data_IF_384474377503
#
_entry.id   IF_384474377503
#
_cell.length_a   1.000
_cell.length_b   1.000
_cell.length_c   1.000
_cell.angle_alpha   90.00
_cell.angle_beta   90.00
_cell.angle_gamma   90.00
#
_symmetry.space_group_name_H-M   'P 1'
#
loop_
_entity.id
_entity.type
_entity.pdbx_description
1 polymer ?
#
# COMPACT_ATOMS: atom_id res chain seq x y z
N UNK A 1 -23.31 6.95 18.48
CA UNK A 1 -22.73 7.94 18.28
C UNK A 1 -22.13 8.11 19.28
N UNK A 2 -20.36 8.48 18.43
CA UNK A 2 -19.07 9.05 19.11
C UNK A 2 -19.31 10.20 19.83
N UNK A 3 -18.31 10.35 21.04
CA UNK A 3 -18.41 11.76 21.68
C UNK A 3 -17.78 13.09 20.62
N UNK A 4 -18.64 14.17 20.59
CA UNK A 4 -17.70 15.15 19.48
C UNK A 4 -16.18 14.72 19.86
N UNK A 5 -15.67 15.08 20.87
CA UNK A 5 -14.52 14.75 20.99
C UNK A 5 -13.35 13.64 20.87
N UNK A 6 -14.28 12.30 20.22
CA UNK A 6 -13.44 11.62 20.28
C UNK A 6 -13.52 11.80 18.04
N UNK A 7 -14.53 12.27 17.53
CA UNK A 7 -14.72 12.31 16.72
C UNK A 7 -13.17 13.50 16.11
N UNK A 8 -13.15 14.11 17.07
CA UNK A 8 -12.20 15.47 16.38
C UNK A 8 -10.80 14.82 16.87
N UNK A 9 -10.57 13.97 17.73
CA UNK A 9 -9.24 13.03 17.93
C UNK A 9 -8.97 12.24 16.36
N UNK A 10 -9.93 11.75 16.11
CA UNK A 10 -9.72 10.73 14.79
C UNK A 10 -9.49 11.58 13.91
N UNK A 11 -10.28 12.72 13.27
CA UNK A 11 -10.37 12.83 12.20
C UNK A 11 -8.76 13.75 12.27
N UNK A 12 -8.32 14.72 13.14
CA UNK A 12 -7.33 15.38 13.10
C UNK A 12 -5.60 14.60 13.58
N UNK A 13 -6.22 12.93 14.22
CA UNK A 13 -4.75 12.19 14.06
C UNK A 13 -5.26 11.61 12.32
N UNK A 14 -6.42 11.02 11.65
CA UNK A 14 -6.13 10.82 10.58
C UNK A 14 -5.48 11.86 9.23
N UNK A 15 -5.76 13.18 9.14
CA UNK A 15 -5.23 14.50 8.46
C UNK A 15 -3.40 14.16 8.89
N UNK A 16 -3.50 14.62 10.35
CA UNK A 16 -1.77 14.45 10.71
C UNK A 16 -1.13 13.10 9.87
N UNK A 17 -1.57 12.12 10.06
CA UNK A 17 -1.00 10.78 9.88
C UNK A 17 -0.93 11.17 7.69
N UNK A 18 -2.19 11.22 7.54
CA UNK A 18 -1.92 11.66 5.90
C UNK A 18 -0.72 12.73 5.52
N UNK A 19 -0.67 13.50 6.19
CA UNK A 19 0.83 14.96 6.29
C UNK A 19 1.69 13.35 6.58
N UNK A 20 1.64 13.07 7.35
CA UNK A 20 2.75 12.41 7.92
C UNK A 20 3.44 11.47 6.51
N UNK A 21 2.97 10.49 6.04
CA UNK A 21 2.79 9.56 4.97
C UNK A 21 3.21 10.94 3.86
N UNK A 22 2.45 11.88 3.55
CA UNK A 22 3.40 12.66 2.23
C UNK A 22 4.61 13.01 2.53
N UNK A 23 5.38 13.32 4.01
CA UNK A 23 6.41 13.19 3.97
C UNK A 23 7.35 11.98 4.02
N UNK A 24 7.16 11.21 3.89
CA UNK A 24 7.61 9.45 3.76
C UNK A 24 7.74 8.78 4.76
N UNK A 25 6.72 9.32 6.24
CA UNK A 25 6.43 9.22 7.57
C UNK A 25 5.26 7.63 7.54
N UNK A 26 5.20 7.11 8.60
CA UNK A 26 3.94 6.31 8.81
C UNK A 26 3.42 6.67 10.04
N UNK A 27 2.39 6.51 10.36
CA UNK A 27 1.45 6.60 11.94
C UNK A 27 0.97 8.48 11.75
N UNK A 28 0.15 8.95 12.75
CA UNK A 28 -0.10 10.11 13.15
C UNK A 28 0.85 10.88 13.82
N UNK A 29 0.86 12.13 13.74
CA UNK A 29 2.40 13.20 14.59
C UNK A 29 1.48 13.74 15.67
N UNK A 30 2.19 13.91 16.23
CA UNK A 30 1.51 14.98 17.73
C UNK A 30 1.88 14.20 18.87
N UNK A 31 0.73 14.27 20.05
CA UNK A 31 0.69 13.61 21.06
C UNK A 31 -0.28 12.85 21.34
N UNK A 32 -1.65 13.33 21.04
CA UNK A 32 -2.95 12.48 21.81
C UNK A 32 -3.76 11.60 20.59
N UNK A 33 -3.41 12.11 19.43
CA UNK A 33 -3.84 11.35 18.24
C UNK A 33 -3.18 9.84 18.40
N UNK A 34 -1.54 10.34 18.29
CA UNK A 34 -0.85 8.82 18.06
C UNK A 34 -0.66 7.71 19.59
N UNK A 35 -1.16 8.46 20.33
CA UNK A 35 -1.29 7.90 22.20
C UNK A 35 -2.75 7.05 21.53
N UNK A 36 -3.47 7.95 21.52
CA UNK A 36 -4.97 7.02 21.03
C UNK A 36 -4.95 6.00 20.42
N UNK A 37 -4.24 6.18 18.91
CA UNK A 37 -4.27 5.03 18.60
C UNK A 37 -3.15 3.57 18.43
N UNK A 38 -2.19 3.83 19.32
CA UNK A 38 -1.99 3.05 19.61
C UNK A 38 -2.63 2.25 20.92
N UNK A 39 -3.03 3.01 21.77
CA UNK A 39 -3.97 2.47 23.39
C UNK A 39 -5.11 1.38 22.56
N UNK A 40 -5.76 2.32 21.54
CA UNK A 40 -7.17 2.09 21.11
C UNK A 40 -7.38 1.07 19.95
N UNK A 41 -6.62 0.85 18.74
CA UNK A 41 -6.07 0.84 17.66
C UNK A 41 -5.11 -0.56 17.57
N UNK A 42 -4.14 -0.05 17.65
CA UNK A 42 -2.58 -0.97 17.74
C UNK A 42 -2.75 -1.92 18.55
N UNK A 43 -3.41 -1.92 19.73
CA UNK A 43 -3.79 -2.52 20.75
C UNK A 43 -4.38 -4.01 20.66
N UNK A 44 -5.32 -3.73 19.51
CA UNK A 44 -5.93 -4.98 19.05
C UNK A 44 -5.42 -5.98 18.37
N UNK A 45 -4.14 -5.44 17.74
CA UNK A 45 -3.00 -6.41 16.96
C UNK A 45 -2.25 -6.41 17.89
N UNK A 46 -1.99 -6.22 19.07
CA UNK A 46 -0.95 -6.53 20.26
C UNK A 46 -0.06 -5.49 20.49
N UNK A 47 -0.29 -4.76 19.58
CA UNK A 47 0.47 -2.98 20.11
C UNK A 47 2.08 -3.43 19.63
N UNK A 48 2.45 -4.65 18.92
CA UNK A 48 3.86 -5.27 18.83
C UNK A 48 4.37 -5.20 17.27
N UNK A 49 3.41 -4.65 16.59
CA UNK A 49 3.20 -5.07 15.02
C UNK A 49 3.92 -3.54 14.25
N UNK A 50 5.20 -4.57 13.22
CA UNK A 50 6.10 -3.75 13.13
C UNK A 50 6.08 -3.89 11.45
N UNK A 51 5.19 -4.18 10.76
CA UNK A 51 5.30 -4.29 9.11
C UNK A 51 3.45 -5.29 9.07
N UNK A 52 2.71 -4.81 8.21
CA UNK A 52 1.53 -4.89 7.30
C UNK A 52 2.09 -5.67 6.22
N UNK A 53 1.83 -6.90 5.46
CA UNK A 53 1.94 -7.17 4.35
C UNK A 53 0.34 -7.75 3.40
N UNK A 54 -0.13 -6.72 2.59
CA UNK A 54 -1.63 -7.29 1.90
C UNK A 54 -0.88 -7.78 0.52
N UNK A 55 -2.23 -8.48 0.48
CA UNK A 55 -2.31 -8.98 -0.94
C UNK A 55 -3.36 -9.43 -1.94
N UNK A 56 -3.69 -10.15 -2.52
CA UNK A 56 -4.83 -10.83 -3.11
C UNK A 56 -5.60 -10.15 -3.72
N UNK A 57 -5.68 -9.10 -3.56
CA UNK A 57 -6.48 -7.58 -4.00
C UNK A 57 -6.13 -6.40 -4.24
N UNK A 58 -5.97 -5.39 -4.72
CA UNK A 58 -5.47 -3.99 -5.12
C UNK A 58 -6.25 -3.20 -3.98
N UNK A 59 -5.11 -2.62 -3.14
CA UNK A 59 -5.20 -1.88 -2.08
C UNK A 59 -5.24 -0.32 -2.41
N UNK A 60 -6.38 0.50 -2.25
CA UNK A 60 -6.31 1.59 -3.00
C UNK A 60 -6.00 2.66 -1.81
N UNK A 61 -4.95 3.90 -2.80
CA UNK A 61 -4.26 4.75 -1.68
C UNK A 61 -4.75 4.93 -0.58
N UNK A 62 -5.81 5.90 -0.53
CA UNK A 62 -6.09 6.57 0.55
C UNK A 62 -6.83 5.24 1.64
N UNK A 63 -6.91 4.06 1.44
CA UNK A 63 -6.90 3.18 2.78
C UNK A 63 -5.64 2.52 3.15
N UNK A 64 -4.28 2.46 2.04
CA UNK A 64 -3.06 2.10 2.55
C UNK A 64 -2.55 2.94 3.41
N UNK A 65 -2.87 4.66 3.28
CA UNK A 65 -2.67 5.48 4.26
C UNK A 65 -3.28 5.72 5.28
N UNK A 66 -4.80 5.63 5.69
CA UNK A 66 -5.43 5.11 6.87
C UNK A 66 -5.33 4.13 7.38
N UNK A 67 -4.22 2.67 6.91
CA UNK A 67 -4.24 1.78 7.67
C UNK A 67 -2.71 2.02 8.57
N UNK A 68 -2.11 2.32 7.42
CA UNK A 68 -1.07 2.75 8.16
C UNK A 68 -0.60 3.79 9.26
N UNK A 69 -1.56 4.71 9.20
CA UNK A 69 -1.74 6.25 10.05
C UNK A 69 -2.13 5.44 11.49
N UNK A 70 -3.19 4.76 11.28
CA UNK A 70 -3.82 3.82 12.31
C UNK A 70 -3.20 2.61 13.48
N UNK A 71 -2.81 2.06 11.83
CA UNK A 71 -1.18 1.33 12.96
C UNK A 71 -0.04 1.26 13.27
N UNK A 72 0.10 2.83 12.91
CA UNK A 72 1.50 3.45 13.10
C UNK A 72 2.58 2.53 12.95
N UNK A 73 2.20 1.72 11.47
CA UNK A 73 3.55 1.04 11.05
C UNK A 73 3.50 0.35 9.25
N UNK A 74 4.26 0.60 8.76
CA UNK A 74 4.35 0.42 7.32
C UNK A 74 3.77 -0.92 6.58
N UNK A 75 2.64 -0.68 5.55
CA UNK A 75 2.11 -1.04 5.10
C UNK A 75 2.16 -1.45 3.77
N UNK A 76 2.24 -2.44 2.79
CA UNK A 76 3.22 -2.84 1.99
C UNK A 76 2.12 -4.29 0.93
N UNK A 77 2.47 -3.25 -0.03
CA UNK A 77 1.35 -4.77 -1.19
C UNK A 77 2.53 -5.77 -1.53
N UNK A 78 1.98 -6.77 -1.63
CA UNK A 78 2.47 -7.79 -2.62
C UNK A 78 1.46 -8.58 -3.63
N UNK A 79 1.79 -8.58 -4.41
CA UNK A 79 1.21 -9.41 -5.55
C UNK A 79 1.78 -11.06 -5.95
N UNK A 80 1.06 -11.70 -6.04
CA UNK A 80 1.14 -13.36 -6.55
C UNK A 80 -0.13 -13.85 -6.57
N UNK A 81 -0.34 -15.33 -7.32
CA UNK A 81 -0.88 -15.89 -7.52
C UNK A 81 -0.82 -17.15 -7.20
N UNK A 82 -1.71 -18.03 -6.65
CA UNK A 82 -1.90 -19.91 -6.25
C UNK A 82 -0.67 -20.52 -7.12
N UNK A 83 -0.72 -20.00 -8.83
CA UNK A 83 0.24 -20.79 -9.52
C UNK A 83 2.19 -20.27 -9.84
N UNK A 84 2.05 -18.84 -8.62
CA UNK A 84 2.95 -18.89 -8.30
C UNK A 84 3.99 -18.55 -7.29
N UNK A 85 3.17 -19.44 -6.45
CA UNK A 85 3.48 -19.92 -4.67
C UNK A 85 3.37 -18.54 -4.28
N UNK A 86 2.31 -18.00 -4.20
CA UNK A 86 2.06 -16.50 -3.45
C UNK A 86 2.61 -15.75 -3.75
N UNK A 87 3.97 -15.45 -3.91
CA UNK A 87 4.89 -14.42 -4.08
C UNK A 87 6.05 -13.81 -5.12
N UNK A 88 5.45 -12.88 -5.99
CA UNK A 88 5.98 -13.03 -7.45
C UNK A 88 6.40 -11.18 -6.84
N UNK A 89 6.04 -10.55 -6.72
CA UNK A 89 6.35 -8.70 -6.06
C UNK A 89 5.71 -8.76 -4.95
N UNK A 90 7.02 -8.00 -4.03
CA UNK A 90 6.58 -7.00 -2.15
C UNK A 90 7.29 -5.60 -2.61
N UNK A 91 7.09 -5.05 -2.07
CA UNK A 91 7.63 -3.55 -2.12
C UNK A 91 8.13 -3.49 -0.73
N UNK A 92 9.23 -2.95 -0.96
CA UNK A 92 10.84 -3.12 0.32
C UNK A 92 9.43 -2.32 0.91
N UNK A 93 10.49 -2.81 2.82
CA UNK A 93 9.47 -2.33 4.11
C UNK A 93 9.79 -1.08 4.32
N UNK A 94 10.64 -0.40 3.49
CA UNK A 94 11.03 1.08 3.39
C UNK A 94 10.50 2.06 2.89
N UNK A 95 10.22 1.45 1.41
CA UNK A 95 9.30 2.14 0.27
C UNK A 95 8.24 2.23 0.67
N UNK A 96 7.81 3.51 1.05
CA UNK A 96 6.11 4.18 1.12
C UNK A 96 5.57 4.57 -0.24
N UNK A 97 5.78 3.96 -1.39
CA UNK A 97 4.51 3.84 -2.35
C UNK A 97 3.63 3.46 -2.05
N UNK A 98 3.05 3.93 -2.74
CA UNK A 98 1.08 3.69 -3.24
C UNK A 98 1.38 3.31 -4.65
N UNK A 99 -0.17 2.40 -4.51
CA UNK A 99 -0.72 1.47 -6.16
C UNK A 99 0.59 0.88 -6.54
N UNK A 100 1.90 0.72 -5.99
CA UNK A 100 2.76 -0.26 -6.78
C UNK A 100 2.95 -1.71 -5.60
N UNK A 101 3.56 -2.36 -6.28
CA UNK A 101 3.56 -3.97 -5.32
C UNK A 101 4.84 -4.39 -5.51
N UNK A 102 5.33 -3.41 -6.05
CA UNK A 102 6.82 -3.38 -5.45
C UNK A 102 8.06 -4.26 -6.54
N UNK A 103 9.69 -4.67 -6.98
CA UNK A 103 9.72 -5.43 -7.96
C UNK A 103 9.40 -6.95 -7.58
N UNK A 104 9.77 -7.87 -9.15
CA UNK A 104 9.81 -9.01 -8.51
C UNK A 104 10.64 -9.09 -7.69
N UNK A 105 10.55 -10.73 -7.15
CA UNK A 105 11.28 -11.17 -6.20
C UNK A 105 12.59 -12.14 -7.51
N UNK A 106 13.48 -12.26 -6.26
CA UNK A 106 14.87 -12.86 -7.25
C UNK A 106 14.41 -14.23 -8.16
N UNK A 107 13.26 -14.89 -7.52
CA UNK A 107 13.45 -15.96 -7.96
C UNK A 107 12.20 -15.44 -9.32
N UNK A 108 11.51 -15.07 -9.48
CA UNK A 108 10.49 -14.34 -10.40
C UNK A 108 10.66 -13.57 -11.73
N UNK A 109 10.52 -13.88 -12.93
CA UNK A 109 10.79 -12.84 -13.95
C UNK A 109 9.62 -12.89 -14.84
N UNK A 110 8.89 -11.48 -15.02
CA UNK A 110 8.29 -10.28 -15.27
C UNK A 110 8.48 -10.14 -17.23
N UNK A 111 7.48 -10.47 -17.71
CA UNK A 111 7.04 -9.82 -18.86
C UNK A 111 5.67 -9.23 -19.42
N UNK A 112 5.33 -8.38 -20.27
CA UNK A 112 3.96 -7.73 -20.45
C UNK A 112 4.18 -8.34 -21.77
N UNK A 113 2.68 -8.67 -22.15
CA UNK A 113 2.07 -9.34 -23.61
C UNK A 113 1.68 -8.44 -24.04
N UNK A 114 1.40 -7.66 -25.19
CA UNK A 114 0.65 -7.16 -25.41
C UNK A 114 -0.78 -7.86 -25.58
N UNK A 115 -1.82 -7.23 -25.24
CA UNK A 115 -3.23 -7.18 -24.75
C UNK A 115 -4.32 -6.65 -26.17
N UNK A 116 -4.25 -7.32 -27.54
CA UNK A 116 -5.22 -5.99 -28.31
C UNK A 116 -6.56 -6.00 -27.61
N UNK A 117 -7.31 -7.09 -26.93
CA UNK A 117 -8.86 -6.77 -26.63
C UNK A 117 -9.03 -6.07 -25.60
N UNK A 118 -8.13 -5.92 -24.58
CA UNK A 118 -7.82 -4.43 -23.34
C UNK A 118 -7.63 -3.47 -23.70
N UNK A 119 -6.66 -3.21 -25.01
CA UNK A 119 -6.07 -1.87 -25.70
C UNK A 119 -5.25 -1.37 -24.80
N UNK A 120 -4.48 -2.84 -24.34
CA UNK A 120 -3.16 -2.46 -23.69
C UNK A 120 -1.84 -3.40 -25.11
N UNK A 121 -0.79 -2.00 -24.99
CA UNK A 121 0.17 -2.59 -25.66
C UNK A 121 1.50 -2.17 -25.08
N UNK A 122 2.80 -2.50 -25.74
CA UNK A 122 3.70 -2.01 -25.08
C UNK A 122 4.67 -0.91 -25.73
N UNK A 123 3.97 -0.50 -27.00
CA UNK A 123 3.80 1.00 -27.33
C UNK A 123 3.62 1.63 -26.73
N UNK A 124 2.64 1.46 -25.81
CA UNK A 124 1.84 2.81 -25.17
C UNK A 124 3.59 3.51 -24.13
N UNK A 125 4.00 2.88 -24.06
CA UNK A 125 4.99 3.67 -23.62
C UNK A 125 5.61 4.60 -24.24
N UNK A 126 5.03 5.42 -25.29
CA UNK A 126 4.89 6.43 -26.44
C UNK A 126 4.32 7.45 -26.23
N UNK A 127 2.86 6.69 -25.97
CA UNK A 127 1.68 7.37 -26.01
C UNK A 127 1.62 8.45 -24.44
N UNK A 128 1.92 9.88 -24.77
CA UNK A 128 1.93 10.99 -24.44
C UNK A 128 0.40 11.18 -23.16
N UNK A 129 -0.58 10.42 -23.06
CA UNK A 129 -1.31 10.24 -22.18
C UNK A 129 -1.18 8.98 -21.50
N UNK A 130 -0.60 7.93 -21.69
CA UNK A 130 -0.14 6.85 -20.67
C UNK A 130 1.22 6.88 -20.09
N UNK A 131 2.09 6.88 -21.22
CA UNK A 131 3.48 6.79 -20.70
C UNK A 131 3.90 6.10 -19.89
N UNK A 132 3.56 4.52 -20.31
CA UNK A 132 3.87 3.51 -19.56
C UNK A 132 3.59 2.03 -20.36
N UNK A 133 4.40 1.51 -20.53
CA UNK A 133 4.06 0.02 -21.08
C UNK A 133 3.01 -0.80 -20.41
N UNK A 134 2.21 -1.33 -21.25
CA UNK A 134 0.86 -2.03 -20.96
C UNK A 134 0.41 -3.10 -20.98
N UNK A 135 0.00 -4.18 -20.65
CA UNK A 135 -0.61 -5.23 -21.00
C UNK A 135 -0.58 -6.59 -20.06
N UNK A 136 -1.05 -7.41 -20.62
CA UNK A 136 -0.89 -8.98 -20.07
C UNK A 136 0.31 -9.39 -19.42
N UNK A 137 0.26 -9.23 -18.11
CA UNK A 137 1.23 -9.84 -17.28
C UNK A 137 2.00 -11.34 -17.41
N UNK A 138 2.90 -11.66 -17.79
CA UNK A 138 3.69 -13.11 -17.91
C UNK A 138 4.42 -13.19 -16.77
N UNK A 139 4.59 -14.53 -16.08
CA UNK A 139 5.19 -14.30 -14.80
C UNK A 139 6.11 -16.23 -15.12
N UNK A 140 7.59 -15.91 -15.01
CA UNK A 140 8.45 -17.06 -15.21
C UNK A 140 9.11 -17.03 -13.57
N UNK A 141 9.66 -18.21 -13.90
CA UNK A 141 10.65 -18.50 -12.30
C UNK A 141 11.78 -19.26 -13.07
#
# INVERSE_FOLDING_TARGET
AAPSIVKKIIDGGLESGKSNFDNGGWGASGCVAPFFFKKKVASLLGGKVKLVITGSAPLGVEVQKFVQTVFACPVRQGYGLTETVAGTCITDPTDNGTSVVGPPQECACIMLRDWPEGNYQNADLNNPDIGMRRGEVLIGG
#
